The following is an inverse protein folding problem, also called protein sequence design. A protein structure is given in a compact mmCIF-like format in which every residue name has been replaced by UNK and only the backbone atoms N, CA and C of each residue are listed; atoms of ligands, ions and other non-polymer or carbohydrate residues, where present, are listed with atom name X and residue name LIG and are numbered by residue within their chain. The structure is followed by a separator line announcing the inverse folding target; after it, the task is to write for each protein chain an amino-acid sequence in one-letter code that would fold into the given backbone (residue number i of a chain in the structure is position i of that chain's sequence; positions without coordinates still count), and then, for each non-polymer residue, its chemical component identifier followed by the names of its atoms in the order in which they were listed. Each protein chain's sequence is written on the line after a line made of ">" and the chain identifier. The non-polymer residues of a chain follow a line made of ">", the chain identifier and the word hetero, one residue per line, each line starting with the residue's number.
data_IF_815746958006
#
_entry.id   IF_815746958006
#
_cell.length_a   1.000
_cell.length_b   1.000
_cell.length_c   1.000
_cell.angle_alpha   90.00
_cell.angle_beta   90.00
_cell.angle_gamma   90.00
#
_symmetry.space_group_name_H-M   'P 1'
#
loop_
_entity.id
_entity.type
_entity.pdbx_description
1 polymer ?
#
# COMPACT_ATOMS: atom_id res chain seq x y z
N UNK A 1 4.18 45.79 7.56
CA UNK A 1 4.77 44.79 6.95
C UNK A 1 3.91 43.81 6.61
N UNK A 2 3.98 43.73 5.33
CA UNK A 2 2.99 42.41 4.55
C UNK A 2 2.92 41.16 4.81
N UNK A 3 2.35 40.62 5.60
CA UNK A 3 2.27 39.53 5.30
C UNK A 3 2.30 38.54 4.09
N UNK A 4 3.41 37.72 4.07
CA UNK A 4 3.45 37.12 3.00
C UNK A 4 2.61 35.89 3.40
N UNK A 5 2.18 35.21 1.81
CA UNK A 5 1.35 34.13 1.39
C UNK A 5 2.26 33.00 1.79
N UNK A 6 1.76 31.85 2.69
CA UNK A 6 2.88 30.41 2.47
C UNK A 6 3.47 30.31 1.20
N UNK A 7 3.02 30.79 -0.05
CA UNK A 7 3.20 30.03 -1.68
C UNK A 7 4.79 30.70 -1.86
N UNK A 8 4.65 32.04 -1.73
CA UNK A 8 5.68 33.28 -2.06
C UNK A 8 6.78 32.15 -0.65
N UNK A 9 6.55 32.28 0.43
CA UNK A 9 7.40 31.95 1.56
C UNK A 9 8.15 30.59 1.23
N UNK A 10 7.46 29.86 0.30
CA UNK A 10 8.03 28.53 0.07
C UNK A 10 8.55 28.54 -1.58
N UNK A 11 8.45 29.26 -2.02
CA UNK A 11 9.21 29.61 -3.51
C UNK A 11 10.14 30.59 -3.42
N UNK A 12 10.84 30.77 -2.48
CA UNK A 12 11.99 31.83 -1.83
C UNK A 12 12.87 31.08 -0.88
N UNK A 13 12.39 29.59 -0.19
CA UNK A 13 13.45 29.32 0.48
C UNK A 13 14.28 28.37 -0.50
N UNK A 14 15.25 29.49 -0.11
CA UNK A 14 17.08 29.12 -0.51
C UNK A 14 17.41 27.90 0.13
N UNK A 15 17.68 26.70 -0.57
CA UNK A 15 18.55 25.65 -0.24
C UNK A 15 19.77 25.74 0.26
N UNK A 16 19.97 25.64 1.40
CA UNK A 16 21.77 25.68 1.60
C UNK A 16 22.33 24.22 1.51
N UNK A 17 23.47 23.84 0.74
CA UNK A 17 24.00 22.83 1.07
C UNK A 17 24.69 22.69 2.18
N UNK A 18 24.35 21.48 2.79
CA UNK A 18 24.90 20.96 4.63
C UNK A 18 26.32 20.33 4.57
N UNK A 19 26.07 19.14 3.56
CA UNK A 19 26.56 17.50 3.45
C UNK A 19 26.25 16.99 2.07
N UNK A 20 27.66 16.33 1.67
CA UNK A 20 27.67 15.55 0.66
C UNK A 20 28.15 14.18 0.70
N UNK A 21 26.96 13.64 0.15
CA UNK A 21 27.60 11.66 0.33
C UNK A 21 27.82 10.82 -0.31
N UNK A 22 29.33 10.33 -0.43
CA UNK A 22 30.25 10.33 -1.32
C UNK A 22 29.88 8.40 -1.48
N UNK A 23 29.36 7.22 -1.99
CA UNK A 23 29.07 5.82 -2.02
C UNK A 23 30.20 5.49 -2.83
N UNK A 24 31.17 4.21 -2.21
CA UNK A 24 31.65 3.41 -3.04
C UNK A 24 31.85 1.89 -3.06
N UNK A 25 31.29 1.48 -3.82
CA UNK A 25 31.11 0.15 -4.17
C UNK A 25 32.44 -0.52 -4.08
N UNK A 26 32.60 -1.33 -3.40
CA UNK A 26 33.77 -2.79 -4.02
C UNK A 26 33.58 -3.90 -4.77
N UNK A 27 34.25 -3.60 -5.86
CA UNK A 27 34.29 -4.71 -7.17
C UNK A 27 34.66 -5.95 -6.36
N UNK A 28 33.96 -6.90 -6.02
CA UNK A 28 34.01 -8.43 -6.03
C UNK A 28 33.84 -9.25 -7.13
N UNK A 29 35.09 -9.64 -7.09
CA UNK A 29 35.05 -10.61 -8.56
C UNK A 29 34.24 -11.80 -8.31
N UNK A 30 33.73 -12.21 -6.96
CA UNK A 30 32.94 -13.50 -6.66
C UNK A 30 31.76 -13.19 -7.70
N UNK A 31 31.30 -14.46 -7.94
CA UNK A 31 30.09 -14.73 -8.44
C UNK A 31 28.56 -14.91 -7.34
N UNK A 32 28.54 -14.58 -6.36
CA UNK A 32 27.50 -14.61 -5.19
C UNK A 32 26.95 -12.73 -5.45
N UNK A 33 25.62 -12.72 -6.12
CA UNK A 33 25.31 -11.31 -6.04
C UNK A 33 24.70 -11.01 -4.86
N UNK A 34 25.10 -11.37 -3.91
CA UNK A 34 24.46 -10.92 -2.52
C UNK A 34 25.44 -9.84 -1.65
N UNK A 35 26.57 -9.98 -2.20
CA UNK A 35 27.45 -8.99 -1.05
C UNK A 35 28.28 -7.93 -1.33
N UNK A 36 26.97 -7.02 -1.93
CA UNK A 36 28.00 -5.72 -2.42
C UNK A 36 28.03 -4.86 -0.74
N UNK A 37 29.14 -4.81 -0.74
CA UNK A 37 29.56 -3.86 0.33
C UNK A 37 29.95 -2.59 0.01
N UNK A 38 29.13 -1.88 0.98
CA UNK A 38 28.99 -0.63 0.55
C UNK A 38 29.69 0.48 1.68
N UNK A 39 31.22 1.51 1.10
CA UNK A 39 31.39 1.88 1.52
C UNK A 39 30.97 3.22 2.08
N UNK A 40 30.53 4.63 2.93
CA UNK A 40 29.73 5.83 2.47
C UNK A 40 30.71 6.74 3.54
N UNK A 41 30.81 7.81 2.75
CA UNK A 41 31.44 9.04 3.66
C UNK A 41 30.92 9.82 3.15
N UNK A 42 30.88 10.59 4.26
CA UNK A 42 30.11 12.31 4.48
C UNK A 42 31.10 12.69 4.59
N UNK A 43 30.89 13.97 3.94
CA UNK A 43 31.70 15.46 3.37
C UNK A 43 30.32 16.78 4.07
N UNK A 44 31.11 17.39 5.47
CA UNK A 44 30.50 19.05 5.53
C UNK A 44 30.53 19.66 4.22
N UNK A 45 29.60 20.72 4.19
CA UNK A 45 29.32 21.54 3.28
C UNK A 45 29.34 23.25 3.90
N UNK A 46 30.26 23.95 4.15
CA UNK A 46 30.66 25.36 4.65
C UNK A 46 29.31 26.14 3.79
N UNK A 47 29.55 27.33 4.49
CA UNK A 47 28.95 28.55 3.93
C UNK A 47 29.27 29.16 2.75
N UNK A 48 30.49 28.92 2.71
CA UNK A 48 31.00 29.01 1.20
C UNK A 48 30.66 28.05 0.13
N UNK A 49 30.26 27.33 0.42
CA UNK A 49 29.97 25.66 -0.54
C UNK A 49 30.72 25.03 -0.96
N UNK A 50 31.97 24.95 0.12
CA UNK A 50 33.37 24.21 0.13
C UNK A 50 33.22 23.13 0.90
N UNK A 51 33.14 21.87 0.63
CA UNK A 51 33.23 20.76 1.33
C UNK A 51 34.37 20.41 2.24
N UNK A 52 34.49 19.88 3.03
CA UNK A 52 35.86 19.52 4.12
C UNK A 52 35.82 18.07 3.68
N UNK A 53 36.36 17.73 5.08
CA UNK A 53 37.16 16.56 5.00
C UNK A 53 35.71 15.21 5.02
N UNK A 54 36.46 14.16 3.98
CA UNK A 54 35.34 13.18 4.63
C UNK A 54 35.68 12.22 5.23
N UNK A 55 34.19 11.88 6.26
CA UNK A 55 34.48 11.02 7.38
C UNK A 55 33.75 9.52 7.03
N UNK A 56 34.49 8.36 8.05
CA UNK A 56 32.87 7.79 7.27
C UNK A 56 31.77 8.08 8.11
N UNK A 57 30.13 8.09 7.34
CA UNK A 57 28.90 8.01 8.21
C UNK A 57 28.57 7.20 9.52
N UNK A 58 28.19 7.76 9.79
CA UNK A 58 27.52 7.74 11.39
C UNK A 58 25.91 7.62 11.39
N UNK A 59 25.52 6.35 12.60
CA UNK A 59 24.52 5.82 12.38
C UNK A 59 23.69 7.41 13.14
N UNK A 60 23.94 8.01 14.06
CA UNK A 60 23.50 9.31 14.11
C UNK A 60 23.36 10.28 13.02
N UNK A 61 23.83 10.44 11.98
CA UNK A 61 23.72 11.71 11.04
C UNK A 61 22.85 10.63 9.62
N UNK A 62 23.00 9.36 9.72
CA UNK A 62 21.96 8.58 8.82
C UNK A 62 20.44 9.08 9.72
N UNK A 63 20.14 8.75 10.71
CA UNK A 63 19.14 8.65 11.63
C UNK A 63 18.71 10.10 11.66
N UNK A 64 19.57 11.62 11.83
CA UNK A 64 19.04 12.77 11.51
C UNK A 64 18.35 12.65 10.05
N UNK A 65 18.86 12.69 8.83
CA UNK A 65 18.86 12.49 7.60
C UNK A 65 17.48 12.03 7.26
N UNK A 66 17.18 10.57 7.92
CA UNK A 66 16.10 10.00 7.55
C UNK A 66 15.08 10.69 8.83
N UNK A 67 15.14 11.12 10.04
CA UNK A 67 14.47 11.75 10.79
C UNK A 67 13.66 13.15 10.03
N UNK A 68 14.55 13.94 9.77
CA UNK A 68 14.49 15.25 8.87
C UNK A 68 13.88 15.51 7.69
N UNK A 69 14.31 14.16 6.58
CA UNK A 69 13.06 13.66 5.41
C UNK A 69 12.15 12.80 5.63
N UNK A 70 11.69 12.15 7.01
CA UNK A 70 10.61 11.39 7.17
C UNK A 70 9.70 12.20 7.87
N UNK A 71 10.14 13.42 8.69
CA UNK A 71 8.88 14.47 9.22
C UNK A 71 9.17 15.08 8.29
N UNK A 72 8.98 15.55 7.06
CA UNK A 72 8.80 16.47 5.70
C UNK A 72 8.51 15.55 4.79
N UNK A 73 8.33 14.36 4.39
CA UNK A 73 8.09 13.47 3.83
C UNK A 73 7.31 12.04 4.21
N UNK A 74 6.89 12.01 5.77
CA UNK A 74 6.52 10.99 5.69
C UNK A 74 6.00 9.70 5.24
N UNK A 75 6.38 8.57 5.19
CA UNK A 75 5.67 7.27 4.36
C UNK A 75 6.07 6.06 5.24
N UNK A 76 6.93 6.31 6.66
CA UNK A 76 6.39 5.27 7.36
C UNK A 76 5.22 5.44 8.17
N UNK A 77 4.59 4.52 8.24
CA UNK A 77 3.53 4.33 9.25
C UNK A 77 3.86 4.32 10.78
N UNK A 78 2.88 5.12 11.50
CA UNK A 78 3.25 4.53 13.06
C UNK A 78 1.80 4.89 14.09
N UNK A 79 2.16 4.79 15.11
CA UNK A 79 1.21 4.50 16.22
C UNK A 79 0.65 2.97 16.49
N UNK A 80 -0.86 3.23 17.15
CA UNK A 80 -1.24 1.81 17.38
C UNK A 80 -1.47 1.00 16.46
N UNK A 81 -1.16 -0.10 16.66
CA UNK A 81 -1.27 -1.48 15.40
C UNK A 81 -2.55 -1.70 15.77
N UNK A 82 -3.51 -1.38 14.63
CA UNK A 82 -5.00 -2.22 14.72
C UNK A 82 -4.71 -3.66 14.79
N UNK A 83 -6.07 -4.74 15.15
CA UNK A 83 -5.62 -5.84 15.49
C UNK A 83 -6.13 -6.72 14.18
N UNK A 84 -6.50 -6.16 12.99
CA UNK A 84 -6.85 -6.73 12.06
C UNK A 84 -6.14 -6.77 10.99
N UNK A 85 -4.69 -5.60 11.36
CA UNK A 85 -3.38 -5.99 10.22
C UNK A 85 -2.33 -6.99 10.92
N UNK A 86 -2.52 -8.12 10.22
CA UNK A 86 -1.58 -9.59 10.13
C UNK A 86 -0.20 -9.16 9.69
N UNK A 87 0.22 -8.50 8.64
CA UNK A 87 1.44 -8.11 8.79
C UNK A 87 1.87 -6.23 8.63
N UNK A 88 3.08 -6.51 8.63
CA UNK A 88 3.73 -5.05 8.48
C UNK A 88 5.34 -5.49 8.51
N UNK A 89 5.44 -4.89 6.73
CA UNK A 89 7.14 -4.67 6.69
C UNK A 89 7.16 -3.16 6.27
N UNK A 90 7.56 -1.94 7.09
CA UNK A 90 8.12 -0.92 6.90
C UNK A 90 8.65 -0.47 5.97
N UNK A 91 10.03 -1.31 5.97
CA UNK A 91 11.38 -0.93 5.05
C UNK A 91 10.60 -0.64 3.81
N UNK A 92 11.10 0.58 3.08
CA UNK A 92 11.33 1.52 1.69
C UNK A 92 11.93 0.70 1.00
N UNK A 93 10.95 0.28 -0.14
CA UNK A 93 11.20 -0.71 -1.66
C UNK A 93 10.85 -1.99 -0.95
N UNK A 94 10.23 -2.32 0.35
CA UNK A 94 9.86 -3.91 0.71
C UNK A 94 8.57 -3.61 1.24
N UNK A 95 8.02 -2.14 0.86
CA UNK A 95 6.71 -2.13 1.77
C UNK A 95 5.29 -3.48 1.40
N UNK A 96 4.87 -3.61 2.73
CA UNK A 96 3.48 -4.48 2.92
C UNK A 96 3.07 -4.43 3.99
N UNK A 97 1.85 -4.35 3.67
CA UNK A 97 1.07 -4.60 4.59
C UNK A 97 -0.52 -5.55 4.62
N UNK A 98 -0.59 -6.24 5.50
CA UNK A 98 -1.21 -7.03 5.07
C UNK A 98 -2.51 -6.68 6.21
N UNK A 99 -3.79 -6.81 5.95
CA UNK A 99 -4.94 -6.46 7.33
C UNK A 99 -6.08 -7.09 6.74
N UNK A 100 -6.99 -7.56 7.31
CA UNK A 100 -8.93 -7.74 6.99
C UNK A 100 -9.76 -7.39 7.38
N UNK A 101 -10.72 -7.41 7.05
CA UNK A 101 -12.18 -7.04 7.53
C UNK A 101 -12.78 -8.29 7.59
N UNK A 102 -14.13 -8.04 8.52
CA UNK A 102 -15.23 -9.62 8.49
C UNK A 102 -15.94 -9.06 7.07
N UNK A 103 -17.07 -10.36 7.00
CA UNK A 103 -18.28 -9.67 6.39
C UNK A 103 -18.96 -8.92 7.09
N UNK A 104 -19.09 -7.90 5.99
CA UNK A 104 -19.53 -6.63 6.32
C UNK A 104 -20.47 -6.08 4.93
N UNK A 105 -21.27 -5.37 4.88
CA UNK A 105 -22.07 -3.78 4.82
C UNK A 105 -20.83 -3.28 3.92
N UNK A 106 -20.61 -2.76 2.26
CA UNK A 106 -20.35 -1.73 1.94
C UNK A 106 -20.81 -1.01 0.65
N UNK A 107 -20.81 0.39 1.03
CA UNK A 107 -21.11 1.42 -0.23
C UNK A 107 -20.39 0.66 -1.48
N UNK A 108 -20.82 0.27 -2.38
CA UNK A 108 -20.11 0.84 -3.91
C UNK A 108 -20.67 1.05 -4.78
N UNK A 109 -19.90 1.30 -6.27
CA UNK A 109 -20.42 2.68 -6.98
C UNK A 109 -19.98 1.56 -8.44
N UNK A 110 -20.65 1.61 -9.62
CA UNK A 110 -20.85 1.20 -10.74
C UNK A 110 -20.95 2.13 -12.00
N UNK A 111 -20.17 1.36 -12.77
CA UNK A 111 -20.63 1.68 -13.64
C UNK A 111 -21.49 1.23 -14.77
N UNK A 112 -22.70 2.69 -15.21
CA UNK A 112 -24.03 2.20 -15.26
C UNK A 112 -24.42 1.38 -16.86
N UNK A 113 -23.00 0.65 -17.52
CA UNK A 113 -23.05 -0.38 -18.58
C UNK A 113 -23.36 -1.39 -17.75
N UNK A 114 -23.10 -1.96 -16.40
CA UNK A 114 -22.96 -3.15 -15.63
C UNK A 114 -24.37 -3.36 -15.38
N UNK A 115 -25.07 -2.22 -15.01
CA UNK A 115 -26.72 -2.37 -14.72
C UNK A 115 -26.74 -2.91 -13.46
N UNK A 116 -26.07 -2.62 -12.63
CA UNK A 116 -26.07 -2.76 -10.94
C UNK A 116 -26.33 -1.18 -10.21
N UNK A 117 -26.72 -1.56 -9.74
CA UNK A 117 -27.70 -0.17 -8.50
C UNK A 117 -25.81 0.52 -7.83
N UNK A 118 -25.80 1.59 -7.28
CA UNK A 118 -25.38 2.06 -6.53
C UNK A 118 -25.67 1.83 -4.85
N UNK A 119 -25.44 1.21 -4.19
CA UNK A 119 -25.64 0.64 -2.95
C UNK A 119 -24.89 -0.03 -2.05
N UNK A 120 -25.14 0.16 -0.35
CA UNK A 120 -24.26 -0.99 0.06
C UNK A 120 -24.90 -2.26 -0.05
N UNK A 121 -23.83 -3.48 -0.29
CA UNK A 121 -23.77 -4.78 -0.64
C UNK A 121 -22.95 -5.59 0.54
N UNK A 122 -23.94 -6.93 0.43
CA UNK A 122 -22.98 -7.53 1.93
C UNK A 122 -21.97 -8.61 0.96
N UNK A 123 -20.67 -8.03 1.68
CA UNK A 123 -19.40 -8.70 1.34
C UNK A 123 -18.73 -9.81 2.08
N UNK A 124 -18.02 -11.24 1.72
CA UNK A 124 -17.47 -11.70 2.17
C UNK A 124 -16.59 -11.43 3.15
N UNK A 125 -15.78 -12.08 4.06
CA UNK A 125 -14.48 -11.66 4.57
C UNK A 125 -13.24 -11.25 3.08
N UNK A 126 -12.70 -10.05 3.72
CA UNK A 126 -11.99 -9.33 2.85
C UNK A 126 -10.28 -9.28 3.11
N UNK A 127 -9.43 -9.55 2.91
CA UNK A 127 -8.33 -9.89 2.91
C UNK A 127 -7.57 -8.27 1.86
N UNK A 128 -6.65 -7.43 2.40
CA UNK A 128 -5.88 -6.80 1.45
C UNK A 128 -4.62 -7.10 1.53
N UNK A 129 -3.75 -7.01 0.28
CA UNK A 129 -2.32 -7.01 0.88
C UNK A 129 -1.81 -5.78 -0.20
N UNK A 130 -1.32 -5.08 0.58
CA UNK A 130 -0.93 -3.15 0.20
C UNK A 130 0.53 -3.38 -0.21
N UNK A 131 1.12 -3.23 -1.15
CA UNK A 131 2.75 -2.47 -1.28
C UNK A 131 2.79 -1.28 -1.67
N UNK A 132 3.89 -0.67 -2.17
CA UNK A 132 4.41 0.69 -2.32
C UNK A 132 2.85 1.14 -3.03
N UNK A 133 2.71 0.66 -4.84
CA UNK A 133 1.45 1.31 -5.79
C UNK A 133 1.05 0.65 -6.10
N UNK A 134 0.55 -1.01 -5.67
CA UNK A 134 -0.29 -2.10 -5.80
C UNK A 134 -0.90 -2.50 -4.54
N UNK A 135 -2.36 -2.82 -4.57
CA UNK A 135 -3.00 -3.44 -3.60
C UNK A 135 -3.90 -4.96 -4.60
N UNK A 136 -3.23 -5.64 -3.72
CA UNK A 136 -4.32 -7.18 -3.82
C UNK A 136 -5.07 -7.34 -3.13
N UNK A 137 -6.22 -7.89 -3.36
CA UNK A 137 -7.82 -8.03 -2.31
C UNK A 137 -8.37 -9.66 -2.90
N UNK A 138 -8.39 -10.44 -1.45
CA UNK A 138 -8.72 -11.87 -1.32
C UNK A 138 -9.93 -12.29 -0.58
N UNK A 139 -10.83 -13.32 -1.01
CA UNK A 139 -11.99 -13.27 -0.23
C UNK A 139 -11.32 -14.56 0.69
N UNK A 140 -12.24 -14.26 1.90
CA UNK A 140 -12.05 -15.78 2.95
C UNK A 140 -13.43 -16.20 3.53
N UNK A 141 -13.10 -17.67 3.48
CA UNK A 141 -14.61 -18.32 4.26
C UNK A 141 -14.73 -18.23 6.14
N UNK A 142 -13.84 -18.81 7.05
CA UNK A 142 -13.39 -18.41 7.83
C UNK A 142 -13.75 -17.57 8.83
N UNK A 143 -14.19 -17.88 10.10
CA UNK A 143 -14.63 -17.37 11.30
C UNK A 143 -13.70 -16.39 12.04
N UNK A 144 -12.30 -17.22 12.23
CA UNK A 144 -11.20 -16.90 12.47
C UNK A 144 -9.94 -17.10 11.66
N UNK A 145 -8.98 -16.41 11.31
CA UNK A 145 -8.26 -16.62 10.16
C UNK A 145 -6.94 -17.35 11.24
N UNK A 146 -6.60 -18.38 9.99
CA UNK A 146 -4.96 -19.05 10.67
C UNK A 146 -3.79 -18.63 9.56
N UNK A 147 -3.13 -19.43 9.70
CA UNK A 147 -1.92 -19.71 8.33
C UNK A 147 -2.55 -20.38 7.40
N UNK A 148 -3.40 -21.61 7.63
CA UNK A 148 -3.61 -22.36 7.13
C UNK A 148 -5.25 -22.11 6.16
N UNK A 149 -5.70 -20.54 6.24
CA UNK A 149 -6.61 -20.01 5.75
C UNK A 149 -6.69 -20.56 4.19
N UNK A 150 -7.92 -20.69 3.03
CA UNK A 150 -8.00 -20.73 2.12
C UNK A 150 -8.51 -19.22 1.55
N UNK A 151 -7.47 -18.82 0.53
CA UNK A 151 -7.72 -17.61 -0.08
C UNK A 151 -8.61 -17.95 -1.67
N UNK A 152 -9.69 -17.51 -1.65
CA UNK A 152 -10.60 -17.11 -2.85
C UNK A 152 -10.18 -16.08 -3.65
N UNK A 153 -10.63 -16.12 -5.20
CA UNK A 153 -10.68 -14.98 -5.76
C UNK A 153 -11.98 -13.69 -5.20
N UNK A 154 -11.48 -12.45 -5.12
CA UNK A 154 -11.71 -11.29 -4.30
C UNK A 154 -13.18 -11.50 -5.53
N UNK A 155 -14.48 -11.61 -5.10
CA UNK A 155 -15.39 -11.32 -6.32
C UNK A 155 -16.10 -9.55 -6.40
N UNK A 156 -15.07 -9.10 -7.26
CA UNK A 156 -14.77 -7.78 -7.58
C UNK A 156 -14.94 -7.15 -9.08
N UNK A 157 -15.21 -6.98 -9.79
CA UNK A 157 -15.07 -5.88 -10.81
C UNK A 157 -13.67 -5.22 -10.49
N UNK A 158 -12.95 -4.69 -11.47
CA UNK A 158 -11.67 -3.97 -11.86
C UNK A 158 -10.80 -4.92 -10.68
N UNK A 159 -11.03 -6.84 -10.44
CA UNK A 159 -10.05 -7.07 -10.11
C UNK A 159 -9.40 -8.00 -10.82
N UNK A 160 -8.10 -8.32 -11.40
CA UNK A 160 -7.53 -9.22 -12.18
C UNK A 160 -6.98 -10.42 -11.18
N UNK A 161 -7.24 -11.65 -11.02
CA UNK A 161 -6.82 -12.65 -9.90
C UNK A 161 -6.49 -12.13 -8.68
N UNK A 162 -5.96 -11.41 -8.23
CA UNK A 162 -6.03 -10.86 -6.94
C UNK A 162 -5.52 -9.23 -6.97
N UNK A 163 -5.02 -8.95 -7.89
CA UNK A 163 -4.38 -7.07 -8.02
C UNK A 163 -5.83 -6.48 -8.37
N UNK A 164 -5.55 -5.41 -7.95
CA UNK A 164 -6.98 -4.39 -8.32
C UNK A 164 -5.97 -3.41 -9.39
N UNK A 165 -7.10 -3.09 -10.34
CA UNK A 165 -6.65 -2.33 -11.18
C UNK A 165 -7.38 -0.98 -10.26
N UNK A 166 -6.31 0.16 -9.95
CA UNK A 166 -6.63 1.03 -9.15
C UNK A 166 -7.39 2.24 -9.84
N UNK A 167 -6.89 2.35 -11.36
CA UNK A 167 -7.12 3.29 -12.13
C UNK A 167 -6.63 4.93 -12.13
N UNK A 168 -6.81 5.70 -12.57
CA UNK A 168 -6.48 7.57 -12.31
C UNK A 168 -6.88 7.94 -10.81
N UNK A 169 -7.72 6.93 -10.05
CA UNK A 169 -8.24 7.52 -8.61
C UNK A 169 -6.90 8.31 -8.05
N UNK A 170 -7.49 9.81 -8.37
CA UNK A 170 -6.41 10.47 -7.15
C UNK A 170 -7.26 10.86 -5.54
N UNK A 171 -6.51 10.25 -4.59
CA UNK A 171 -6.75 9.59 -3.77
C UNK A 171 -5.65 10.01 -2.79
N UNK A 172 -5.45 11.36 -2.64
CA UNK A 172 -4.10 12.26 -1.60
C UNK A 172 -4.01 11.19 -0.83
N UNK A 173 -2.67 11.02 -0.24
CA UNK A 173 -2.03 9.77 0.96
C UNK A 173 -2.34 10.64 2.50
N UNK A 174 -2.77 10.23 3.41
CA UNK A 174 -3.03 11.06 4.05
C UNK A 174 -1.83 11.72 4.96
N UNK A 175 -1.75 12.70 5.22
CA UNK A 175 -0.41 13.49 5.87
C UNK A 175 -0.14 13.11 7.15
N UNK A 176 -1.11 12.98 7.78
CA UNK A 176 -0.81 12.13 9.24
C UNK A 176 -0.34 10.20 8.89
N UNK A 177 0.00 9.80 8.84
CA UNK A 177 0.29 8.42 8.29
C UNK A 177 0.43 7.51 9.22
N UNK A 178 -0.57 7.32 10.29
CA UNK A 178 -0.73 6.11 11.29
C UNK A 178 -1.33 5.08 10.23
N UNK A 179 -0.90 3.75 10.96
CA UNK A 179 -1.55 2.29 10.31
C UNK A 179 -2.77 2.66 10.32
N UNK A 180 -3.88 2.59 11.18
CA UNK A 180 -5.10 2.96 10.66
C UNK A 180 -5.61 4.14 9.13
N UNK A 181 -4.74 5.11 9.44
CA UNK A 181 -5.21 6.01 8.11
C UNK A 181 -4.25 5.53 6.83
N UNK A 182 -3.45 4.58 7.23
CA UNK A 182 -2.67 4.06 5.93
C UNK A 182 -4.02 2.93 5.09
N UNK A 183 -4.36 1.94 6.17
CA UNK A 183 -5.18 1.09 6.08
C UNK A 183 -6.69 1.71 5.67
N UNK A 184 -6.94 3.03 6.13
CA UNK A 184 -8.08 3.58 5.63
C UNK A 184 -8.01 4.14 4.34
N UNK A 185 -6.89 4.61 3.61
CA UNK A 185 -6.64 4.93 2.61
C UNK A 185 -6.88 4.27 1.50
N UNK A 186 -5.72 3.12 1.84
CA UNK A 186 -6.07 1.95 0.69
C UNK A 186 -7.72 1.12 0.84
N UNK A 187 -7.97 1.34 1.57
CA UNK A 187 -9.49 1.06 1.28
C UNK A 187 -10.55 1.97 0.94
N UNK A 188 -10.48 3.14 0.64
CA UNK A 188 -11.18 4.47 0.21
C UNK A 188 -10.24 4.11 -1.04
N UNK A 189 -9.17 4.05 -1.21
CA UNK A 189 -8.54 3.90 -2.95
C UNK A 189 -9.27 2.64 -3.63
N UNK A 190 -9.88 1.31 -3.05
CA UNK A 190 -10.33 0.12 -3.99
C UNK A 190 -12.16 0.81 -3.86
N UNK A 191 -12.89 0.95 -2.67
CA UNK A 191 -14.02 1.08 -2.49
C UNK A 191 -14.35 2.73 -3.14
N UNK A 192 -14.05 3.28 -3.03
CA UNK A 192 -14.40 5.00 -3.91
C UNK A 192 -14.08 4.55 -5.39
N UNK A 193 -13.46 3.51 -6.02
CA UNK A 193 -13.67 3.50 -7.49
C UNK A 193 -15.04 3.10 -8.07
N UNK A 194 -15.31 3.67 -9.42
CA UNK A 194 -16.76 3.35 -10.10
C UNK A 194 -16.20 1.40 -10.46
N UNK A 195 -16.56 0.44 -10.33
CA UNK A 195 -16.64 -0.97 -10.64
C UNK A 195 -16.84 -0.93 -12.18
N UNK A 196 -16.06 -1.25 -12.98
CA UNK A 196 -16.99 -0.86 -14.22
C UNK A 196 -16.30 -2.00 -15.17
N UNK A 197 -15.24 -3.38 -15.08
CA UNK A 197 -15.01 -4.27 -15.83
C UNK A 197 -14.69 -5.50 -15.21
N UNK A 198 -14.71 -6.47 -15.89
CA UNK A 198 -14.16 -7.87 -15.54
C UNK A 198 -12.32 -8.02 -15.51
N UNK A 199 -11.75 -8.20 -15.01
CA UNK A 199 -10.08 -8.59 -14.99
C UNK A 199 -10.02 -9.64 -16.34
N UNK A 200 -8.73 -9.42 -16.85
CA UNK A 200 -8.42 -10.77 -17.50
C UNK A 200 -8.78 -11.94 -17.12
N UNK A 201 -8.60 -11.95 -15.68
CA UNK A 201 -8.62 -13.37 -15.23
C UNK A 201 -10.19 -13.78 -15.35
N UNK A 202 -11.39 -13.32 -16.10
CA UNK A 202 -12.58 -13.70 -16.48
C UNK A 202 -13.57 -13.58 -15.12
N UNK A 203 -14.37 -14.26 -14.99
CA UNK A 203 -15.92 -14.01 -14.42
C UNK A 203 -15.15 -14.73 -12.41
N UNK A 204 -15.13 -14.05 -11.73
CA UNK A 204 -14.00 -14.66 -9.93
C UNK A 204 -15.07 -15.30 -9.10
N UNK A 205 -16.50 -15.46 -9.52
CA UNK A 205 -17.36 -16.48 -8.92
C UNK A 205 -17.73 -17.88 -9.73
N UNK A 206 -18.74 -18.42 -9.03
CA UNK A 206 -19.23 -19.72 -9.79
C UNK A 206 -19.91 -19.23 -10.80
N UNK A 207 -21.07 -18.51 -10.43
CA UNK A 207 -22.45 -17.66 -11.62
C UNK A 207 -21.95 -16.35 -11.73
N UNK A 208 -22.35 -15.90 -12.67
CA UNK A 208 -22.25 -14.88 -13.45
C UNK A 208 -22.13 -13.49 -12.45
N UNK A 209 -20.73 -13.05 -11.77
CA UNK A 209 -20.41 -11.98 -10.98
C UNK A 209 -21.47 -10.38 -10.66
N UNK A 210 -22.50 -9.91 -11.88
CA UNK A 210 -23.39 -9.26 -12.22
C UNK A 210 -24.79 -9.88 -10.75
N UNK A 211 -24.78 -10.68 -11.62
CA UNK A 211 -26.89 -11.43 -10.56
C UNK A 211 -25.94 -12.08 -8.88
N UNK A 212 -24.56 -12.35 -8.92
CA UNK A 212 -24.43 -12.60 -7.56
C UNK A 212 -24.03 -11.36 -6.39
N UNK A 213 -23.45 -10.19 -7.41
CA UNK A 213 -23.30 -9.01 -6.80
C UNK A 213 -25.28 -8.05 -6.73
N UNK A 214 -25.66 -8.53 -7.53
CA UNK A 214 -27.09 -8.05 -6.95
C UNK A 214 -27.93 -8.74 -6.06
N UNK A 215 -28.03 -10.14 -5.77
CA UNK A 215 -27.99 -10.72 -4.69
C UNK A 215 -27.58 -10.28 -3.67
N UNK A 216 -26.47 -10.15 -3.45
CA UNK A 216 -26.26 -9.93 -2.24
C UNK A 216 -26.45 -8.43 -1.58
N UNK A 217 -27.48 -7.61 -2.33
CA UNK A 217 -27.59 -6.09 -1.48
C UNK A 217 -28.58 -6.78 -0.68
N UNK A 218 -29.20 -7.84 -0.91
CA UNK A 218 -30.47 -8.01 0.17
C UNK A 218 -30.55 -8.85 1.42
N UNK A 219 -29.72 -9.84 0.95
CA UNK A 219 -28.92 -11.12 1.71
C UNK A 219 -28.12 -11.01 1.58
N UNK A 220 -27.15 -11.59 2.70
CA UNK A 220 -25.91 -12.24 3.15
C UNK A 220 -24.78 -12.58 2.17
N UNK A 221 -23.85 -12.75 1.74
CA UNK A 221 -22.92 -13.15 0.54
C UNK A 221 -23.11 -14.60 0.68
N UNK A 222 -23.13 -15.35 -0.37
CA UNK A 222 -23.13 -16.74 -0.85
C UNK A 222 -21.93 -17.04 -0.63
N UNK A 223 -21.32 -17.95 0.27
CA UNK A 223 -19.96 -18.05 0.43
C UNK A 223 -19.49 -19.42 -1.19
N UNK A 224 -20.63 -19.83 -1.45
CA UNK A 224 -20.12 -20.91 -2.24
C UNK A 224 -20.36 -19.89 -3.51
N UNK A 225 -20.34 -19.11 -4.05
CA UNK A 225 -20.16 -18.05 -5.24
C UNK A 225 -18.45 -18.28 -5.00
N UNK A 226 -17.78 -17.93 -3.87
CA UNK A 226 -16.23 -17.96 -3.99
C UNK A 226 -15.07 -19.19 -4.66
N UNK A 227 -14.47 -18.71 -5.65
CA UNK A 227 -13.54 -19.52 -6.49
C UNK A 227 -12.32 -19.54 -5.90
N UNK A 228 -11.62 -20.69 -5.47
CA UNK A 228 -10.61 -20.80 -5.03
C UNK A 228 -9.66 -20.01 -6.23
N UNK A 229 -8.56 -19.57 -5.33
CA UNK A 229 -7.17 -18.42 -5.92
C UNK A 229 -5.91 -19.53 -6.10
N UNK A 230 -6.01 -20.48 -6.98
CA UNK A 230 -4.94 -21.54 -7.59
C UNK A 230 -4.53 -22.34 -5.67
N UNK A 231 -5.16 -22.76 -4.88
CA UNK A 231 -5.27 -23.51 -3.44
C UNK A 231 -4.52 -22.31 -2.80
N UNK A 232 -4.13 -21.15 -2.64
CA UNK A 232 -3.12 -20.27 -2.15
C UNK A 232 -3.49 -20.25 -0.57
N UNK A 233 -3.19 -20.05 0.33
CA UNK A 233 -3.57 -20.13 1.96
C UNK A 233 -2.73 -18.46 2.42
N UNK A 234 -3.33 -18.10 3.35
CA UNK A 234 -2.84 -16.90 4.23
C UNK A 234 -1.28 -16.97 4.27
N UNK A 235 -0.77 -17.94 4.85
CA UNK A 235 0.46 -18.09 4.97
C UNK A 235 1.95 -17.62 3.40
N UNK A 236 0.49 -17.91 2.20
CA UNK A 236 1.29 -17.81 0.99
C UNK A 236 1.51 -16.20 0.95
N UNK A 237 1.17 -15.65 1.67
CA UNK A 237 0.72 -13.96 1.58
C UNK A 237 1.52 -13.74 2.17
N UNK A 238 1.85 -14.22 3.78
CA UNK A 238 2.57 -13.71 5.13
C UNK A 238 4.26 -13.84 4.93
N UNK A 239 4.72 -13.27 4.05
CA UNK A 239 6.02 -13.67 3.52
C UNK A 239 6.66 -12.10 3.38
#
# INVERSE_FOLDING_TARGET
>A
MIETNELTRKLRTLLHPRAALIVYTQENNSHSMNDNSYFIEVRDIDESGRMGEGRPVTVEFMNELVRGYSESHSTTPYGRIPSNLLWCDPRKGSEKYIWYNPPRKRMMFFKEALKIENAEYHLPGIIYEAGENRLNVYAYKDIELTDKTELFAAPFFNVTGASVCLGSAKIEKPKDLTYMNLLEYWEKKFWLTEFSHLGSGGNPTKSNLVLVTKGAKDKPFDLEELKPLNKMKLKDILK
#
